data_IF_683461215442
#
_entry.id   IF_683461215442
#
_cell.length_a   1.000
_cell.length_b   1.000
_cell.length_c   1.000
_cell.angle_alpha   90.00
_cell.angle_beta   90.00
_cell.angle_gamma   90.00
#
_symmetry.space_group_name_H-M   'P 1'
#
loop_
_entity.id
_entity.type
_entity.pdbx_description
1 polymer ?
#
# COMPACT_ATOMS: atom_id res chain seq x y z
N UNK A 1 62.65 58.04 -11.64
CA UNK A 1 62.16 57.05 -10.13
C UNK A 1 60.46 57.59 -11.19
N UNK A 2 60.25 56.46 -11.79
CA UNK A 2 58.80 55.93 -12.50
C UNK A 2 58.32 54.54 -12.21
N UNK A 3 57.20 55.03 -11.14
CA UNK A 3 56.34 53.80 -10.31
C UNK A 3 54.89 53.45 -11.18
N UNK A 4 54.86 52.61 -10.60
CA UNK A 4 53.56 51.75 -11.20
C UNK A 4 52.68 51.90 -12.05
N UNK A 5 52.01 51.00 -12.21
CA UNK A 5 51.11 49.65 -11.92
C UNK A 5 51.02 48.48 -12.68
N UNK A 6 51.27 47.34 -12.96
CA UNK A 6 50.69 45.82 -13.22
C UNK A 6 49.32 45.59 -12.62
N UNK A 7 48.29 45.58 -13.77
CA UNK A 7 46.64 45.74 -13.46
C UNK A 7 46.93 44.13 -13.80
N UNK A 8 46.52 43.46 -12.64
CA UNK A 8 46.18 41.97 -12.84
C UNK A 8 45.05 41.72 -12.96
N UNK A 9 44.45 40.86 -13.98
CA UNK A 9 42.90 40.81 -14.05
C UNK A 9 42.47 39.65 -12.81
N UNK A 10 42.30 39.66 -12.14
CA UNK A 10 42.11 38.26 -11.59
C UNK A 10 40.72 37.88 -11.99
N UNK A 11 40.65 36.46 -12.80
CA UNK A 11 39.74 36.32 -13.26
C UNK A 11 39.10 35.56 -12.30
N UNK A 12 37.98 35.82 -11.37
CA UNK A 12 36.79 35.12 -10.12
C UNK A 12 36.25 33.90 -11.37
N UNK A 13 36.84 33.21 -10.92
CA UNK A 13 35.30 32.04 -12.16
C UNK A 13 34.54 31.47 -10.64
N UNK A 14 33.99 31.69 -10.35
CA UNK A 14 32.77 31.41 -9.95
C UNK A 14 32.33 30.53 -9.60
N UNK A 15 32.94 29.36 -9.66
CA UNK A 15 32.53 27.43 -9.53
C UNK A 15 30.86 27.72 -9.13
N UNK A 16 29.64 27.97 -9.90
CA UNK A 16 28.70 27.24 -9.26
C UNK A 16 28.77 25.65 -8.70
N UNK A 17 28.93 25.94 -7.94
CA UNK A 17 28.65 24.30 -7.42
C UNK A 17 27.18 23.86 -7.73
N UNK A 18 26.97 22.97 -8.26
CA UNK A 18 26.03 22.41 -8.11
C UNK A 18 25.73 21.84 -6.86
N UNK A 19 24.09 22.66 -6.52
CA UNK A 19 23.86 22.72 -5.22
C UNK A 19 23.20 21.04 -5.40
N UNK A 20 23.95 19.95 -4.72
CA UNK A 20 23.26 18.62 -4.45
C UNK A 20 22.34 19.27 -3.75
N UNK A 21 20.69 19.30 -3.83
CA UNK A 21 19.45 19.15 -3.18
C UNK A 21 19.71 17.77 -2.47
N UNK A 22 20.00 17.98 -1.10
CA UNK A 22 20.04 17.24 0.17
C UNK A 22 18.64 17.42 0.55
N UNK A 23 18.06 15.85 0.08
CA UNK A 23 16.77 15.54 0.21
C UNK A 23 16.55 15.58 1.93
N UNK A 24 16.35 16.78 2.49
CA UNK A 24 15.70 17.21 3.60
C UNK A 24 14.25 16.30 3.60
N UNK A 25 14.92 15.21 4.46
CA UNK A 25 13.57 14.32 4.59
C UNK A 25 12.70 15.35 5.42
N UNK A 26 11.38 14.68 4.82
CA UNK A 26 10.55 15.09 5.82
C UNK A 26 10.04 14.48 7.35
N UNK A 27 10.04 15.24 8.44
CA UNK A 27 9.78 13.95 9.42
C UNK A 27 8.47 13.56 9.08
N UNK A 28 8.21 12.66 9.63
CA UNK A 28 7.06 11.39 8.98
C UNK A 28 5.80 11.86 9.31
N UNK A 29 5.30 12.92 8.49
CA UNK A 29 3.81 13.85 8.66
C UNK A 29 2.71 12.46 8.17
N UNK A 30 2.17 11.89 10.05
CA UNK A 30 1.59 10.98 10.06
C UNK A 30 0.14 11.62 10.63
N UNK A 31 -1.15 10.96 10.18
CA UNK A 31 -1.75 11.14 10.82
C UNK A 31 -2.62 9.74 11.46
N UNK A 32 -2.80 9.47 12.81
CA UNK A 32 -3.49 8.96 13.18
C UNK A 32 -5.32 8.88 13.41
N UNK A 33 -5.48 9.65 13.47
CA UNK A 33 -7.00 10.05 13.25
C UNK A 33 -7.39 11.12 12.18
N UNK A 34 -8.69 11.26 11.75
CA UNK A 34 -9.36 12.23 11.27
C UNK A 34 -9.10 14.06 11.27
N UNK A 35 -8.93 14.54 12.73
CA UNK A 35 -8.97 15.76 13.40
C UNK A 35 -7.37 15.79 12.78
N UNK A 36 -6.49 15.05 12.75
CA UNK A 36 -5.41 15.78 12.02
C UNK A 36 -5.11 15.77 10.58
N UNK A 37 -6.19 15.27 9.92
CA UNK A 37 -5.79 15.50 8.39
C UNK A 37 -5.72 16.95 8.02
N UNK A 38 -6.21 18.02 8.16
CA UNK A 38 -6.69 18.81 7.66
C UNK A 38 -5.13 19.98 7.75
N UNK A 39 -4.60 20.13 9.56
CA UNK A 39 -3.48 20.52 9.79
C UNK A 39 -2.40 19.66 9.40
N UNK A 40 -1.89 18.48 9.07
CA UNK A 40 -1.36 18.12 8.21
C UNK A 40 -1.29 18.12 6.53
N UNK A 41 -2.18 17.89 5.94
CA UNK A 41 -2.45 18.52 4.61
C UNK A 41 -1.34 20.13 4.34
N UNK A 42 -1.68 21.09 4.63
CA UNK A 42 -0.88 22.09 4.97
C UNK A 42 0.76 21.89 5.17
N UNK A 43 0.64 21.04 6.22
CA UNK A 43 1.97 21.00 6.22
C UNK A 43 2.81 20.17 5.08
N UNK A 44 2.03 19.35 4.43
CA UNK A 44 2.83 18.27 3.57
C UNK A 44 2.95 19.12 2.38
N UNK A 45 1.84 19.84 1.91
CA UNK A 45 1.62 21.14 0.44
C UNK A 45 2.71 21.97 1.22
N UNK A 46 3.07 22.59 1.97
CA UNK A 46 3.66 23.37 2.46
C UNK A 46 5.41 22.72 1.90
N UNK A 47 5.41 21.85 2.49
CA UNK A 47 6.66 20.79 2.52
C UNK A 47 7.00 20.58 0.94
N UNK A 48 5.92 20.02 0.33
CA UNK A 48 6.40 19.70 -1.26
C UNK A 48 6.34 20.45 -2.00
N UNK A 49 6.35 22.32 -1.96
CA UNK A 49 6.75 23.10 -2.78
C UNK A 49 8.30 23.26 -2.53
N UNK A 50 8.10 23.33 -1.12
CA UNK A 50 9.86 24.17 -0.81
C UNK A 50 10.97 22.39 -0.91
N UNK A 51 10.62 21.48 -0.45
CA UNK A 51 11.45 20.39 -0.95
C UNK A 51 11.31 18.97 -1.10
N UNK A 52 10.46 19.22 -2.03
CA UNK A 52 9.46 17.77 -3.12
C UNK A 52 10.59 17.72 -4.02
N UNK A 53 11.38 16.75 -4.23
CA UNK A 53 12.40 16.30 -5.17
C UNK A 53 11.67 16.25 -6.15
N UNK A 54 12.52 16.77 -7.23
CA UNK A 54 11.82 16.37 -8.76
C UNK A 54 11.47 14.41 -8.48
N UNK A 55 11.29 13.98 -9.87
CA UNK A 55 10.57 12.75 -9.50
C UNK A 55 11.94 11.80 -10.49
N UNK A 56 12.58 11.51 -9.58
CA UNK A 56 13.50 10.86 -10.49
C UNK A 56 13.15 8.97 -10.55
N UNK A 57 11.61 8.83 -11.35
CA UNK A 57 11.19 7.83 -11.53
C UNK A 57 11.88 6.31 -11.29
N UNK A 58 13.22 6.48 -11.99
CA UNK A 58 13.73 4.91 -12.05
C UNK A 58 14.21 4.37 -11.06
N UNK A 59 14.38 5.24 -9.89
CA UNK A 59 14.75 4.72 -8.52
C UNK A 59 13.47 3.96 -7.92
N UNK A 60 12.44 4.21 -8.38
CA UNK A 60 10.74 3.60 -7.30
C UNK A 60 10.39 2.73 -8.28
N UNK A 61 10.38 1.77 -7.66
CA UNK A 61 9.75 0.38 -8.74
C UNK A 61 8.24 0.85 -8.46
N UNK A 62 7.70 1.11 -6.96
CA UNK A 62 6.56 1.20 -6.80
C UNK A 62 5.76 2.27 -8.43
N UNK A 63 6.12 3.15 -9.43
CA UNK A 63 6.07 3.89 -10.34
C UNK A 63 6.57 3.47 -11.30
N UNK A 64 7.39 2.62 -11.34
CA UNK A 64 7.94 1.89 -12.56
C UNK A 64 7.06 0.37 -12.65
N UNK A 65 7.27 -0.56 -11.50
CA UNK A 65 6.34 -1.82 -12.10
C UNK A 65 4.76 -2.07 -11.47
N UNK A 66 4.35 -1.33 -10.43
CA UNK A 66 3.45 -1.01 -10.02
C UNK A 66 2.10 -0.40 -10.89
N UNK A 67 1.11 -0.88 -11.42
CA UNK A 67 0.36 -0.45 -11.80
C UNK A 67 -0.59 0.66 -11.67
N UNK A 68 -0.86 0.47 -10.44
CA UNK A 68 -1.74 1.98 -9.38
C UNK A 68 -0.55 2.93 -9.45
N UNK A 69 0.89 3.35 -9.38
CA UNK A 69 1.60 3.92 -9.29
C UNK A 69 1.64 4.30 -10.96
N UNK A 70 1.89 3.68 -12.18
CA UNK A 70 1.83 3.97 -12.95
C UNK A 70 0.39 4.44 -13.90
N UNK A 71 -0.52 4.35 -13.27
CA UNK A 71 -1.81 4.80 -13.33
C UNK A 71 -1.75 6.56 -13.13
N UNK A 72 -1.39 6.37 -11.77
CA UNK A 72 -1.50 7.69 -10.87
C UNK A 72 -0.32 8.56 -11.67
N UNK A 73 0.85 8.25 -12.29
CA UNK A 73 1.34 9.38 -12.63
C UNK A 73 1.20 9.96 -14.76
N UNK A 74 -0.40 9.00 -14.95
CA UNK A 74 -0.72 9.81 -15.95
C UNK A 74 -2.03 10.63 -15.74
N UNK A 75 -2.11 11.34 -14.30
CA UNK A 75 -2.85 12.16 -14.08
C UNK A 75 -1.98 13.17 -13.95
N UNK A 76 -3.13 14.39 -14.38
CA UNK A 76 -2.56 15.90 -14.42
C UNK A 76 -1.96 16.99 -12.98
N UNK A 77 -3.54 16.70 -12.26
CA UNK A 77 -2.95 18.09 -11.22
C UNK A 77 -3.70 17.24 -10.42
N UNK A 78 -3.61 18.07 -8.98
CA UNK A 78 -4.50 17.42 -7.50
C UNK A 78 -4.57 16.22 -7.46
N UNK A 79 -3.27 15.22 -7.80
CA UNK A 79 -2.98 13.99 -7.48
C UNK A 79 -2.28 13.80 -6.35
N UNK A 80 -2.54 13.02 -5.08
CA UNK A 80 -2.19 13.01 -4.01
C UNK A 80 -2.03 11.05 -3.76
N UNK A 81 -1.17 10.81 -2.88
CA UNK A 81 -0.85 9.07 -2.20
C UNK A 81 -0.38 9.33 -1.20
N UNK A 82 -1.24 8.87 -0.39
CA UNK A 82 -1.20 8.36 0.82
C UNK A 82 -1.00 6.81 1.33
N UNK A 83 -0.42 6.54 2.19
CA UNK A 83 -0.14 5.46 2.52
C UNK A 83 -0.04 5.05 4.51
N UNK A 84 -0.32 3.70 4.52
CA UNK A 84 -0.23 3.28 5.49
C UNK A 84 1.54 3.81 6.70
N UNK A 85 1.79 3.89 7.85
CA UNK A 85 2.62 3.99 8.75
C UNK A 85 2.05 3.04 9.73
N UNK A 86 3.84 2.46 10.27
CA UNK A 86 4.45 2.10 10.13
C UNK A 86 4.53 1.26 8.56
N UNK A 87 5.77 1.11 8.31
CA UNK A 87 5.74 0.37 6.78
C UNK A 87 4.53 -0.81 6.87
N UNK A 88 4.73 -1.82 8.07
CA UNK A 88 4.00 -2.89 7.98
C UNK A 88 2.62 -2.78 8.17
N UNK A 89 2.05 -1.72 8.44
CA UNK A 89 0.57 -0.97 8.17
C UNK A 89 0.21 -1.13 6.66
N UNK A 90 1.06 -1.59 5.42
CA UNK A 90 1.41 -1.70 4.21
C UNK A 90 -0.27 -1.39 3.70
N UNK A 91 -0.43 0.02 3.35
CA UNK A 91 -1.69 0.07 2.23
C UNK A 91 -1.49 1.54 1.24
N UNK A 92 -1.57 1.84 0.79
CA UNK A 92 -1.73 2.69 -0.58
C UNK A 92 -2.70 3.23 -0.82
N UNK A 93 -3.40 4.19 -1.04
CA UNK A 93 -4.06 5.20 -1.44
C UNK A 93 -3.83 6.37 -2.58
N UNK A 94 -5.13 6.71 -3.44
CA UNK A 94 -4.55 7.67 -4.27
C UNK A 94 -5.95 8.50 -4.51
N UNK A 95 -5.67 9.94 -4.50
CA UNK A 95 -6.85 10.64 -5.13
C UNK A 95 -6.41 11.76 -6.29
N UNK A 96 -7.06 11.59 -7.41
CA UNK A 96 -6.26 12.42 -8.78
C UNK A 96 -7.73 13.22 -9.61
N UNK A 97 -7.99 14.24 -10.11
CA UNK A 97 -8.79 15.03 -10.78
C UNK A 97 -9.95 15.55 -9.99
N UNK A 98 -9.42 16.28 -8.62
CA UNK A 98 -9.90 17.25 -7.90
C UNK A 98 -10.49 18.47 -8.50
N UNK A 99 -11.53 18.69 -8.09
CA UNK A 99 -11.49 20.66 -8.28
C UNK A 99 -10.64 21.51 -7.17
N UNK A 100 -9.96 20.67 -6.12
CA UNK A 100 -8.77 21.62 -5.53
C UNK A 100 -7.92 20.18 -4.89
N UNK A 101 -6.34 20.77 -5.09
CA UNK A 101 -5.66 19.60 -4.38
C UNK A 101 -6.00 19.06 -2.81
N UNK A 102 -6.66 20.30 -2.24
CA UNK A 102 -6.68 19.72 -0.51
C UNK A 102 -8.14 18.59 -0.34
N UNK A 103 -9.09 18.76 -0.99
CA UNK A 103 -10.22 17.77 -1.21
C UNK A 103 -8.98 16.59 -1.54
N UNK A 104 -8.23 16.90 -2.33
CA UNK A 104 -7.60 15.18 -3.05
C UNK A 104 -6.98 14.53 -1.64
N UNK A 105 -5.93 15.50 -0.86
CA UNK A 105 -5.32 15.39 0.39
C UNK A 105 -6.30 14.87 1.36
N UNK A 106 -7.56 15.56 1.57
CA UNK A 106 -8.31 14.94 2.65
C UNK A 106 -9.04 13.73 2.10
N UNK A 107 -9.60 13.87 1.37
CA UNK A 107 -10.00 12.27 0.80
C UNK A 107 -9.46 11.16 0.75
N UNK A 108 -8.59 11.07 0.39
CA UNK A 108 -6.69 10.01 0.68
C UNK A 108 -6.41 9.93 1.66
N UNK A 109 -6.34 10.64 2.73
CA UNK A 109 -5.86 10.88 3.68
C UNK A 109 -6.75 10.36 4.78
N UNK A 110 -8.55 10.27 4.80
CA UNK A 110 -9.23 9.63 5.48
C UNK A 110 -9.55 7.81 5.07
N UNK A 111 -9.42 7.98 3.42
CA UNK A 111 -9.41 6.43 3.09
C UNK A 111 -8.58 5.69 3.35
N UNK A 112 -7.28 6.50 3.60
CA UNK A 112 -5.95 6.03 4.55
C UNK A 112 -6.23 5.04 5.86
N UNK A 113 -6.85 6.30 6.34
CA UNK A 113 -7.12 6.32 7.77
C UNK A 113 -8.12 5.01 8.34
N UNK A 114 -9.20 4.78 7.55
CA UNK A 114 -9.99 3.86 7.67
C UNK A 114 -9.66 2.26 7.24
N UNK A 115 -8.74 2.15 6.28
CA UNK A 115 -8.01 1.06 6.20
C UNK A 115 -7.31 0.58 7.16
N UNK A 116 -6.04 1.55 7.83
CA UNK A 116 -5.12 1.17 8.05
C UNK A 116 -5.94 1.23 10.04
N UNK A 117 -6.76 1.39 10.35
CA UNK A 117 -7.73 1.46 11.29
C UNK A 117 -8.17 -0.26 11.55
N UNK A 118 -8.91 -0.63 10.51
CA UNK A 118 -9.41 -2.22 10.95
C UNK A 118 -8.13 -3.12 10.75
N UNK A 119 -7.23 -2.81 10.11
CA UNK A 119 -6.06 -3.69 10.04
C UNK A 119 -5.08 -3.78 11.53
N UNK A 120 -5.66 -2.11 12.36
CA UNK A 120 -4.67 -1.81 13.73
C UNK A 120 -5.78 -3.05 14.19
N UNK A 121 -7.03 -2.88 14.27
CA UNK A 121 -8.19 -3.58 15.13
C UNK A 121 -7.69 -5.38 15.18
N UNK A 122 -7.24 -5.88 13.71
CA UNK A 122 -7.19 -7.30 13.25
C UNK A 122 -5.54 -7.47 14.21
N UNK A 123 -4.91 -6.67 14.32
CA UNK A 123 -3.25 -6.94 14.09
C UNK A 123 -2.79 -6.57 15.97
N UNK A 124 -3.37 -5.70 16.36
CA UNK A 124 -3.16 -4.61 17.30
C UNK A 124 -2.18 -3.66 17.21
N UNK A 125 -1.45 -3.41 15.97
CA UNK A 125 -0.60 -2.84 15.52
C UNK A 125 -1.34 -1.06 15.66
N UNK A 126 -0.43 -0.65 16.45
CA UNK A 126 -0.70 0.85 16.32
C UNK A 126 -0.46 1.84 14.95
N UNK A 127 -1.69 2.32 13.60
CA UNK A 127 -1.23 2.77 12.21
C UNK A 127 -2.02 3.43 12.44
N UNK A 128 -1.27 4.71 11.43
CA UNK A 128 -1.90 6.24 11.13
C UNK A 128 -1.44 5.87 9.23
N UNK A 129 -1.61 6.82 9.06
CA UNK A 129 -1.23 7.38 7.60
C UNK A 129 -0.31 8.49 7.63
N UNK A 130 -0.05 8.70 5.90
CA UNK A 130 0.88 9.66 6.00
C UNK A 130 1.00 9.67 4.21
N UNK A 131 1.40 11.40 3.96
CA UNK A 131 1.64 11.96 2.21
C UNK A 131 2.89 10.84 1.93
N UNK A 132 2.55 10.31 0.83
CA UNK A 132 3.68 9.78 0.13
C UNK A 132 4.60 10.42 -1.06
N UNK A 133 3.31 11.10 -1.52
CA UNK A 133 3.14 11.98 -3.15
C UNK A 133 2.34 13.00 -3.21
N UNK A 134 2.60 14.40 -3.86
CA UNK A 134 1.71 15.21 -4.00
C UNK A 134 2.46 15.81 -5.63
N UNK A 135 1.21 15.79 -6.36
CA UNK A 135 1.33 16.35 -7.43
C UNK A 135 2.47 15.50 -8.18
N UNK A 136 3.73 16.33 -8.28
CA UNK A 136 5.07 15.55 -9.30
C UNK A 136 5.91 15.68 -8.04
N UNK A 137 5.86 15.98 -6.90
CA UNK A 137 6.95 14.92 -5.47
C UNK A 137 6.38 14.40 -5.05
N UNK A 138 7.76 13.89 -4.32
CA UNK A 138 7.67 12.09 -3.70
C UNK A 138 8.36 13.10 -2.36
N UNK A 139 7.24 12.18 -1.30
CA UNK A 139 7.83 12.81 0.04
C UNK A 139 8.71 11.75 1.06
N UNK A 140 9.19 10.55 0.01
CA UNK A 140 9.51 9.42 0.54
C UNK A 140 10.45 8.82 0.20
N UNK A 141 11.36 7.60 0.90
CA UNK A 141 12.60 7.36 0.22
C UNK A 141 11.62 6.16 -0.59
N UNK A 142 12.33 5.33 -1.93
CA UNK A 142 12.03 4.11 -2.00
C UNK A 142 11.65 2.88 -1.44
N UNK A 143 12.59 2.80 -0.77
CA UNK A 143 12.66 1.87 0.34
C UNK A 143 11.17 1.97 1.28
N UNK A 144 10.84 3.13 1.43
CA UNK A 144 9.55 3.17 2.45
C UNK A 144 8.42 3.20 1.55
N UNK A 145 8.10 3.00 0.43
CA UNK A 145 6.84 2.89 -0.79
C UNK A 145 6.35 1.53 -0.33
N UNK A 146 5.12 0.95 -0.02
CA UNK A 146 4.89 -0.27 -0.17
C UNK A 146 5.03 -0.73 -1.64
N UNK A 147 5.44 -2.01 -1.70
CA UNK A 147 4.77 -2.55 -3.08
C UNK A 147 3.69 -3.32 -3.35
N UNK A 148 3.56 -4.12 -1.83
CA UNK A 148 2.44 -4.98 -1.70
C UNK A 148 1.90 -4.27 -0.69
N UNK A 149 0.10 -4.70 -0.31
CA UNK A 149 -0.66 -4.27 0.71
C UNK A 149 -1.28 -4.89 1.31
N UNK A 150 -1.17 -4.81 2.68
CA UNK A 150 -1.38 -5.69 3.63
C UNK A 150 -3.20 -5.89 3.69
N UNK A 151 -4.11 -6.70 3.64
CA UNK A 151 -5.25 -6.43 3.14
C UNK A 151 -5.81 -7.29 4.75
N UNK A 152 -6.91 -7.11 5.02
CA UNK A 152 -7.13 -7.37 6.44
C UNK A 152 -7.88 -9.46 5.82
N UNK A 153 -7.74 -9.88 6.72
CA UNK A 153 -8.17 -11.59 6.23
C UNK A 153 -8.29 -12.52 7.64
N UNK A 154 -9.57 -13.92 7.31
CA UNK A 154 -9.95 -14.96 7.72
C UNK A 154 -9.32 -15.83 7.18
N UNK A 155 -8.16 -17.01 7.89
CA UNK A 155 -8.29 -18.43 7.40
C UNK A 155 -9.44 -19.28 8.06
N UNK A 156 -10.16 -19.93 7.21
CA UNK A 156 -11.11 -20.73 7.55
C UNK A 156 -10.39 -22.04 7.04
N UNK A 157 -10.27 -23.14 8.18
CA UNK A 157 -9.34 -24.31 7.99
C UNK A 157 -10.39 -25.31 9.00
N UNK A 158 -10.14 -26.42 7.84
CA UNK A 158 -10.84 -27.77 8.01
C UNK A 158 -9.74 -28.72 8.22
N UNK A 159 -9.36 -29.45 8.94
CA UNK A 159 -7.92 -30.39 9.01
C UNK A 159 -8.49 -31.60 9.55
N UNK A 160 -7.60 -32.55 9.92
CA UNK A 160 -7.64 -33.90 10.57
C UNK A 160 -7.72 -33.48 12.39
N UNK A 161 -7.40 -32.12 12.68
CA UNK A 161 -8.19 -31.62 14.35
C UNK A 161 -8.56 -31.32 14.32
N UNK A 162 -9.69 -30.90 12.93
CA UNK A 162 -10.71 -30.45 13.06
C UNK A 162 -11.22 -28.97 12.24
N UNK A 163 -12.07 -27.91 12.63
CA UNK A 163 -12.03 -26.43 12.32
C UNK A 163 -11.61 -25.27 13.16
N UNK A 164 -10.62 -24.49 12.46
CA UNK A 164 -9.67 -23.55 13.22
C UNK A 164 -10.33 -21.97 12.45
N UNK A 165 -10.62 -21.14 13.04
CA UNK A 165 -10.28 -19.72 12.59
C UNK A 165 -9.29 -18.82 12.72
N UNK A 166 -8.57 -18.45 11.68
CA UNK A 166 -7.23 -17.92 12.10
C UNK A 166 -7.43 -16.21 11.70
N UNK A 167 -7.53 -15.52 12.39
CA UNK A 167 -7.49 -14.21 12.36
C UNK A 167 -6.27 -13.61 11.60
N UNK A 168 -5.92 -12.60 10.55
CA UNK A 168 -4.97 -11.95 9.93
C UNK A 168 -4.94 -11.21 9.01
N UNK A 169 -3.49 -11.64 8.31
CA UNK A 169 -3.82 -10.12 7.09
C UNK A 169 -3.52 -11.18 5.53
N UNK A 170 -3.46 -10.56 4.72
CA UNK A 170 -3.28 -11.30 2.97
C UNK A 170 -2.29 -9.71 2.63
N UNK A 171 -1.27 -10.31 2.71
CA UNK A 171 -0.18 -9.20 2.10
C UNK A 171 0.06 -9.86 0.18
N UNK A 172 -0.59 -8.68 -0.24
CA UNK A 172 -0.88 -8.94 -2.17
C UNK A 172 -0.53 -7.88 -2.85
N UNK A 173 0.18 -7.86 -3.77
CA UNK A 173 0.46 -6.85 -4.83
C UNK A 173 -1.03 -5.99 -5.40
N UNK A 174 -2.17 -6.60 -4.69
CA UNK A 174 -3.46 -6.06 -4.99
C UNK A 174 -3.72 -5.99 -6.57
N UNK A 175 -2.96 -6.69 -7.56
CA UNK A 175 -3.49 -7.04 -8.55
C UNK A 175 -4.44 -7.74 -8.99
N UNK A 176 -5.38 -7.75 -10.22
CA UNK A 176 -5.53 -8.84 -10.89
C UNK A 176 -4.46 -8.99 -12.03
N UNK A 177 -4.47 -10.31 -12.70
CA UNK A 177 -3.41 -10.19 -13.51
C UNK A 177 -2.65 -11.77 -13.03
N UNK A 178 -1.31 -11.87 -13.99
CA UNK A 178 -0.67 -13.72 -14.15
C UNK A 178 0.23 -13.24 -13.01
N UNK A 179 0.32 -14.30 -11.78
CA UNK A 179 1.83 -15.16 -11.36
C UNK A 179 2.15 -14.03 -10.36
N UNK A 180 0.64 -13.41 -9.42
CA UNK A 180 0.71 -12.34 -8.04
C UNK A 180 0.80 -13.50 -7.29
N UNK A 181 2.19 -13.00 -6.26
CA UNK A 181 2.48 -13.61 -5.05
C UNK A 181 1.50 -13.03 -4.15
N UNK A 182 0.92 -13.92 -2.85
CA UNK A 182 0.51 -13.28 -1.96
C UNK A 182 1.00 -14.68 -0.69
N UNK A 183 0.98 -14.24 0.60
CA UNK A 183 1.51 -14.48 1.66
C UNK A 183 -0.01 -14.06 2.79
N UNK A 184 -0.18 -15.11 3.20
CA UNK A 184 -1.07 -15.00 4.65
C UNK A 184 -0.23 -14.77 5.29
N UNK A 185 -0.96 -14.16 6.69
CA UNK A 185 0.19 -13.88 8.16
C UNK A 185 -0.91 -14.13 9.11
N UNK A 186 -0.67 -14.34 10.33
CA UNK A 186 -1.62 -14.15 11.73
C UNK A 186 -1.83 -12.88 12.07
N UNK A 187 -2.18 -12.52 13.21
CA UNK A 187 -2.43 -11.06 13.76
C UNK A 187 -1.25 -10.67 14.31
N UNK A 188 -0.55 -12.08 14.66
CA UNK A 188 0.72 -11.76 15.21
C UNK A 188 1.52 -11.79 14.27
N UNK A 189 2.03 -11.71 13.06
CA UNK A 189 2.54 -11.10 11.91
C UNK A 189 3.42 -13.11 11.35
N UNK A 190 3.46 -13.46 11.90
CA UNK A 190 3.48 -15.42 11.34
C UNK A 190 3.03 -15.45 10.28
N UNK A 191 3.73 -15.56 9.32
CA UNK A 191 3.69 -16.39 7.60
C UNK A 191 3.43 -17.87 8.09
N UNK A 192 1.97 -18.14 7.59
CA UNK A 192 1.04 -19.43 7.55
C UNK A 192 0.75 -19.70 6.28
N UNK A 193 0.63 -18.90 5.09
CA UNK A 193 0.62 -19.27 3.27
C UNK A 193 1.52 -18.87 3.18
N UNK A 194 1.58 -19.29 1.84
CA UNK A 194 2.34 -18.40 0.70
C UNK A 194 2.04 -18.95 -0.47
N UNK A 195 1.88 -18.37 -1.30
CA UNK A 195 1.39 -18.61 -2.79
C UNK A 195 1.70 -17.47 -4.07
N UNK A 196 0.65 -18.27 -5.41
CA UNK A 196 0.82 -17.38 -6.20
C UNK A 196 -0.37 -17.35 -6.80
N UNK A 197 -1.21 -16.31 -7.29
CA UNK A 197 -2.35 -16.16 -7.78
C UNK A 197 -2.56 -15.56 -9.22
N UNK A 198 -3.44 -16.59 -9.68
CA UNK A 198 -4.11 -15.48 -11.62
C UNK A 198 -5.77 -15.35 -11.09
N UNK A 199 -5.55 -13.67 -11.48
CA UNK A 199 -7.23 -13.02 -11.20
C UNK A 199 -7.28 -12.55 -12.44
N UNK A 200 -8.57 -13.18 -13.68
CA UNK A 200 -8.52 -12.39 -14.70
C UNK A 200 -9.36 -10.84 -14.47
N UNK A 201 -8.95 -10.14 -15.16
CA UNK A 201 -9.54 -8.75 -15.57
C UNK A 201 -10.63 -8.27 -15.55
N UNK A 202 -11.67 -9.30 -16.44
CA UNK A 202 -12.90 -9.46 -16.41
C UNK A 202 -14.03 -10.60 -15.66
N UNK A 203 -13.28 -11.22 -15.17
CA UNK A 203 -14.31 -12.86 -14.43
C UNK A 203 -14.28 -12.73 -13.14
N UNK A 204 -13.24 -11.54 -12.38
CA UNK A 204 -13.11 -11.66 -11.25
C UNK A 204 -13.20 -12.74 -10.34
N UNK A 205 -12.81 -14.07 -11.51
CA UNK A 205 -12.30 -15.45 -10.89
C UNK A 205 -10.90 -15.88 -10.96
N UNK A 206 -10.14 -15.99 -10.76
CA UNK A 206 -9.34 -16.78 -10.48
C UNK A 206 -8.41 -18.27 -10.37
N UNK A 207 -7.58 -18.51 -10.07
CA UNK A 207 -6.77 -19.69 -9.89
C UNK A 207 -5.41 -19.44 -9.22
N UNK A 208 -4.77 -20.10 -7.93
CA UNK A 208 -3.80 -19.59 -7.45
C UNK A 208 -3.66 -21.60 -6.97
N UNK A 209 -2.17 -21.32 -6.39
CA UNK A 209 -1.55 -22.65 -5.92
C UNK A 209 -1.23 -21.68 -4.85
N UNK A 210 -1.43 -22.64 -3.43
CA UNK A 210 -0.96 -22.06 -2.30
C UNK A 210 -0.33 -22.75 -1.21
N UNK A 211 0.01 -23.20 -0.39
CA UNK A 211 0.90 -24.06 0.53
C UNK A 211 0.91 -23.11 1.78
N UNK A 212 -0.22 -23.64 2.47
CA UNK A 212 -0.17 -22.72 3.98
C UNK A 212 -0.14 -24.18 4.89
N UNK A 213 0.09 -24.10 6.15
CA UNK A 213 0.65 -24.27 7.46
C UNK A 213 1.65 -25.72 7.53
N UNK A 214 2.93 -24.92 6.96
CA UNK A 214 3.65 -26.08 6.90
C UNK A 214 3.65 -27.55 5.76
N UNK A 215 2.89 -27.24 4.28
CA UNK A 215 2.60 -28.22 3.54
C UNK A 215 1.51 -29.06 4.26
N UNK A 216 0.80 -28.58 5.31
CA UNK A 216 -0.45 -29.44 5.24
C UNK A 216 -1.70 -29.41 4.65
N UNK A 217 -2.09 -27.97 3.82
CA UNK A 217 -3.09 -27.60 3.13
C UNK A 217 -1.99 -26.79 1.70
N UNK A 218 -1.75 -27.88 0.65
CA UNK A 218 -1.34 -27.53 -0.50
C UNK A 218 -2.24 -27.89 -1.44
N UNK A 219 -2.32 -26.79 -2.38
CA UNK A 219 -3.12 -27.03 -3.96
C UNK A 219 -3.15 -26.06 -4.89
N UNK A 220 -4.38 -25.86 -5.72
CA UNK A 220 -5.15 -25.08 -6.44
C UNK A 220 -5.83 -24.21 -5.29
N UNK A 221 -6.28 -23.22 -5.74
CA UNK A 221 -7.42 -22.17 -5.01
C UNK A 221 -8.20 -21.82 -5.94
N UNK A 222 -9.36 -21.69 -5.94
CA UNK A 222 -10.08 -20.72 -6.27
C UNK A 222 -10.70 -19.50 -5.94
N UNK A 223 -10.33 -18.49 -6.57
CA UNK A 223 -10.44 -16.81 -5.96
C UNK A 223 -12.36 -16.26 -6.90
N UNK A 224 -12.92 -15.59 -5.76
CA UNK A 224 -13.79 -15.17 -5.96
C UNK A 224 -13.66 -14.27 -5.22
N UNK A 225 -13.52 -12.85 -6.13
CA UNK A 225 -13.99 -11.25 -6.22
C UNK A 225 -15.32 -10.99 -6.06
N UNK A 226 -16.17 -10.56 -4.78
CA UNK A 226 -17.22 -10.44 -4.54
C UNK A 226 -17.60 -8.72 -4.72
N UNK A 227 -16.69 -7.97 -4.59
CA UNK A 227 -16.93 -6.37 -4.80
C UNK A 227 -15.51 -5.83 -4.38
N UNK A 228 -15.79 -4.58 -4.49
CA UNK A 228 -14.59 -3.62 -4.40
C UNK A 228 -15.28 -2.45 -2.81
N UNK A 229 -14.37 -2.37 -2.02
CA UNK A 229 -15.07 -1.29 -1.01
C UNK A 229 -13.70 -0.20 -0.55
N UNK A 230 -13.77 0.70 -0.97
CA UNK A 230 -12.80 1.58 -0.45
C UNK A 230 -11.62 1.24 -1.74
N UNK A 231 -12.20 0.74 -2.69
CA UNK A 231 -10.85 -0.10 -3.86
C UNK A 231 -10.05 -0.71 -3.81
N UNK A 232 -10.24 -1.60 -2.14
CA UNK A 232 -10.15 -2.91 -2.52
C UNK A 232 -10.87 -3.86 -2.89
N UNK A 233 -10.45 -4.90 -3.14
CA UNK A 233 -11.54 -6.07 -3.71
C UNK A 233 -12.00 -7.31 -2.34
N UNK A 234 -12.77 -7.33 -1.78
CA UNK A 234 -13.24 -8.51 -0.61
C UNK A 234 -13.47 -9.82 -1.77
N UNK A 235 -13.37 -10.84 -1.32
CA UNK A 235 -13.56 -11.69 -1.98
C UNK A 235 -13.24 -13.81 -0.61
N UNK A 236 -13.31 -14.12 -1.28
CA UNK A 236 -12.89 -15.61 -0.55
C UNK A 236 -11.97 -16.25 -1.66
N UNK A 237 -11.33 -16.87 -0.93
CA UNK A 237 -10.43 -18.01 -2.07
C UNK A 237 -10.82 -19.74 -0.94
N UNK A 238 -10.93 -20.52 -1.90
CA UNK A 238 -10.94 -22.00 -1.79
C UNK A 238 -10.13 -22.65 -1.84
N UNK A 239 -8.96 -23.07 -0.79
CA UNK A 239 -8.24 -24.76 -1.50
C UNK A 239 -8.79 -26.08 -1.12
N UNK A 240 -9.13 -27.07 -1.76
CA UNK A 240 -9.59 -28.11 -1.73
C UNK A 240 -8.16 -29.05 -1.59
N UNK A 241 -7.99 -30.04 -0.66
CA UNK A 241 -6.78 -30.58 -0.66
C UNK A 241 -6.92 -32.45 -0.21
N UNK A 242 -8.89 -32.42 -0.44
CA UNK A 242 -8.99 -33.67 -0.14
C UNK A 242 -9.84 -33.47 0.96
N UNK A 243 -9.35 -34.04 2.31
CA UNK A 243 -9.79 -34.12 3.65
C UNK A 243 -9.76 -32.67 4.23
N UNK A 244 -8.05 -32.06 4.03
CA UNK A 244 -8.15 -30.58 4.23
C UNK A 244 -8.52 -29.55 3.66
N UNK A 245 -9.26 -28.96 3.76
CA UNK A 245 -9.21 -27.15 3.25
C UNK A 245 -9.36 -25.77 3.73
N UNK A 246 -8.86 -25.12 2.89
CA UNK A 246 -8.62 -23.70 3.07
C UNK A 246 -9.92 -22.71 2.25
N UNK A 247 -10.83 -21.97 3.62
CA UNK A 247 -10.70 -20.68 2.76
C UNK A 247 -9.94 -19.37 3.48
N UNK A 248 -9.83 -18.31 2.80
CA UNK A 248 -9.71 -17.31 2.90
C UNK A 248 -10.64 -16.15 2.77
N UNK A 249 -11.09 -15.70 3.36
CA UNK A 249 -11.85 -14.89 3.50
C UNK A 249 -11.12 -13.38 3.70
N UNK A 250 -11.00 -12.53 2.53
CA UNK A 250 -10.18 -11.32 2.59
C UNK A 250 -10.95 -10.08 2.07
N UNK A 251 -10.48 -8.86 2.29
CA UNK A 251 -10.98 -7.80 2.19
C UNK A 251 -10.81 -6.69 3.61
N UNK A 252 -11.95 -5.62 3.58
CA UNK A 252 -12.26 -4.67 4.73
C UNK A 252 -13.48 -5.91 5.54
N UNK A 253 -13.28 -5.69 6.64
CA UNK A 253 -13.87 -6.39 7.26
C UNK A 253 -15.38 -5.17 7.26
N UNK A 254 -16.52 -5.89 6.80
CA UNK A 254 -17.36 -5.07 6.74
C UNK A 254 -18.92 -6.05 7.31
N UNK A 255 -20.11 -5.91 7.06
CA UNK A 255 -20.92 -6.48 8.01
C UNK A 255 -21.45 -7.85 6.35
N UNK A 256 -20.70 -7.24 5.57
CA UNK A 256 -20.62 -8.61 4.33
C UNK A 256 -19.62 -9.35 4.40
N UNK A 257 -18.12 -9.24 4.74
CA UNK A 257 -17.14 -9.78 5.29
C UNK A 257 -17.68 -10.88 6.51
N UNK A 258 -18.47 -10.59 7.41
CA UNK A 258 -18.80 -10.69 8.61
C UNK A 258 -20.04 -11.95 8.24
N UNK A 259 -20.77 -11.33 7.20
CA UNK A 259 -22.11 -12.47 6.97
C UNK A 259 -21.13 -13.18 6.11
N UNK A 260 -20.49 -12.97 5.28
CA UNK A 260 -19.94 -14.20 4.49
C UNK A 260 -18.85 -15.46 4.90
N UNK A 261 -18.19 -15.06 6.43
CA UNK A 261 -17.74 -15.69 6.85
C UNK A 261 -18.75 -16.44 7.93
N UNK A 262 -19.48 -15.94 8.83
CA UNK A 262 -20.45 -16.96 9.01
C UNK A 262 -21.33 -18.21 8.07
N UNK A 263 -21.91 -17.48 6.87
CA UNK A 263 -22.66 -18.20 5.72
C UNK A 263 -21.16 -19.69 5.68
N UNK A 264 -19.93 -19.11 5.39
CA UNK A 264 -18.95 -20.40 5.74
C UNK A 264 -19.00 -21.19 6.25
N UNK A 265 -18.76 -20.71 7.54
CA UNK A 265 -18.73 -21.60 8.92
C UNK A 265 -19.85 -22.42 9.01
N UNK A 266 -21.08 -21.78 8.97
CA UNK A 266 -22.17 -23.14 8.67
C UNK A 266 -22.78 -23.66 7.60
N UNK A 267 -21.95 -23.46 6.27
CA UNK A 267 -21.81 -24.12 5.62
C UNK A 267 -20.87 -25.83 5.87
N UNK A 268 -19.92 -25.40 6.53
CA UNK A 268 -18.74 -26.25 6.50
C UNK A 268 -18.84 -27.37 7.80
#
# INVERSE_FOLDING_TARGET
MRFFILMMVGFVVTACQPQTLRMVHAPPLVAENPQQIRPLAMRAESYSKAHGAPMNLSKYDFFTANSFGRNWLKQRNHKVITIGHPKDCATFNGRWRHGNLFEAMERSMNQCLNRVKVFSEITGKKCGCRYAAINNAILMKPEELPFRVNVPAIALVKDAKGRKEILGYASTTGRTGKNQAMNFHTSSGRKVCDGHYNIGTIAFKGDAYLNCFDGRIKGPAVFKVHGFREGISYGTALVNAGENKLILVYGLPTKEFEKRRSELLGEW
#
